data_IF_210998279482
#
_entry.id   IF_210998279482
#
_cell.length_a   1.000
_cell.length_b   1.000
_cell.length_c   1.000
_cell.angle_alpha   90.00
_cell.angle_beta   90.00
_cell.angle_gamma   90.00
#
_symmetry.space_group_name_H-M   'P 1'
#
loop_
_entity.id
_entity.type
_entity.pdbx_description
1 polymer ?
#
# COMPACT_ATOMS: atom_id res chain seq x y z
N UNK A 1 -16.63 6.84 32.71
CA UNK A 1 -15.94 7.67 31.72
C UNK A 1 -15.97 7.08 30.41
N UNK A 2 -16.11 8.51 29.57
CA UNK A 2 -16.35 7.98 27.86
C UNK A 2 -14.69 7.78 27.69
N UNK A 3 -14.39 7.25 27.43
CA UNK A 3 -12.94 7.23 26.65
C UNK A 3 -13.42 7.72 25.19
N UNK A 4 -12.75 9.01 25.06
CA UNK A 4 -12.75 9.75 24.25
C UNK A 4 -12.48 9.05 23.08
N UNK A 5 -13.16 8.68 21.78
CA UNK A 5 -12.22 7.97 20.13
C UNK A 5 -11.26 8.88 20.21
N UNK A 6 -10.10 9.19 20.12
CA UNK A 6 -9.09 9.38 19.64
C UNK A 6 -9.34 8.67 18.12
N UNK A 7 -9.50 9.71 17.33
CA UNK A 7 -9.62 9.67 15.92
C UNK A 7 -7.76 9.61 15.29
N UNK A 8 -7.45 8.40 15.45
CA UNK A 8 -5.70 8.09 15.20
C UNK A 8 -6.11 8.52 13.52
N UNK A 9 -6.82 8.35 12.54
CA UNK A 9 -6.71 8.56 11.40
C UNK A 9 -6.39 10.33 11.14
N UNK A 10 -7.23 11.21 12.35
CA UNK A 10 -6.58 12.73 12.25
C UNK A 10 -5.04 13.33 12.45
N UNK A 11 -4.63 12.16 13.18
CA UNK A 11 -2.97 12.13 13.58
C UNK A 11 -2.31 11.60 12.59
N UNK A 12 -2.76 10.88 11.16
CA UNK A 12 -1.94 9.71 10.24
C UNK A 12 -1.00 11.23 9.58
N UNK A 13 0.63 10.91 9.32
CA UNK A 13 1.34 11.70 8.30
C UNK A 13 0.72 11.48 6.72
N UNK A 14 0.09 12.86 6.66
CA UNK A 14 -0.29 12.87 5.38
C UNK A 14 0.99 13.49 4.12
N UNK A 15 1.37 12.54 3.24
CA UNK A 15 2.46 13.00 2.21
C UNK A 15 2.23 14.29 1.62
N UNK A 16 2.86 14.88 0.98
CA UNK A 16 3.04 15.92 0.27
C UNK A 16 3.90 15.58 -1.43
N UNK A 17 4.38 14.81 -0.75
CA UNK A 17 4.45 14.13 -2.88
C UNK A 17 4.46 14.30 -3.95
N UNK A 18 4.36 15.10 -4.64
CA UNK A 18 3.58 14.62 -6.53
C UNK A 18 4.38 13.74 -7.17
N UNK A 19 5.64 13.28 -6.92
CA UNK A 19 5.76 12.74 -7.74
C UNK A 19 5.28 11.39 -7.90
N UNK A 20 4.70 11.01 -9.80
CA UNK A 20 4.09 9.51 -10.00
C UNK A 20 5.26 8.65 -9.40
N UNK A 21 6.01 8.31 -10.36
CA UNK A 21 7.81 7.69 -10.52
C UNK A 21 8.55 7.87 -9.42
N UNK A 22 8.75 7.01 -8.44
CA UNK A 22 9.74 7.02 -7.35
C UNK A 22 10.41 5.99 -6.97
N UNK A 23 11.58 6.01 -7.06
CA UNK A 23 12.17 4.69 -6.20
C UNK A 23 12.01 4.13 -5.25
N UNK A 24 12.26 2.99 -4.68
CA UNK A 24 12.12 2.67 -3.45
C UNK A 24 13.46 3.16 -2.57
N UNK A 25 12.97 3.40 -1.36
CA UNK A 25 14.44 4.07 -0.44
C UNK A 25 13.95 3.41 0.41
N UNK A 26 15.82 3.19 0.99
CA UNK A 26 15.89 2.18 2.30
C UNK A 26 15.72 3.08 3.41
N UNK A 27 14.88 3.52 4.07
CA UNK A 27 14.73 4.53 5.12
C UNK A 27 15.50 3.97 6.16
N UNK A 28 16.43 4.56 6.99
CA UNK A 28 16.73 4.66 8.40
C UNK A 28 16.51 5.54 9.08
N UNK A 29 15.98 6.60 9.11
CA UNK A 29 15.03 7.56 10.18
C UNK A 29 13.85 7.66 9.41
N UNK A 30 12.98 8.66 10.48
CA UNK A 30 11.64 8.89 10.21
C UNK A 30 11.84 9.71 8.80
N UNK A 31 10.59 9.38 8.07
CA UNK A 31 10.68 10.05 6.35
C UNK A 31 9.67 11.05 6.64
N UNK A 32 10.43 11.99 5.82
CA UNK A 32 10.00 13.31 5.44
C UNK A 32 8.77 13.13 4.20
N UNK A 33 7.51 13.72 4.95
CA UNK A 33 6.49 14.12 4.84
C UNK A 33 6.74 14.34 2.99
N UNK A 34 7.76 15.10 2.87
CA UNK A 34 7.61 15.56 1.37
C UNK A 34 8.16 14.73 0.58
N UNK A 35 9.01 13.56 0.74
CA UNK A 35 9.04 12.20 0.32
C UNK A 35 8.52 11.51 0.19
N UNK A 36 6.91 11.36 0.42
CA UNK A 36 5.75 10.51 1.05
C UNK A 36 4.69 11.15 0.12
N UNK A 37 4.37 10.28 -0.91
CA UNK A 37 3.60 10.42 -1.71
C UNK A 37 1.99 10.34 -1.16
N UNK A 38 1.27 11.66 -0.97
CA UNK A 38 -0.66 11.36 -0.89
C UNK A 38 -1.55 10.20 -2.12
N UNK A 39 -2.57 10.40 -1.33
CA UNK A 39 -3.29 9.08 -1.50
C UNK A 39 -3.83 8.87 -3.11
N UNK A 40 -3.88 10.34 -3.37
CA UNK A 40 -4.22 10.85 -5.19
C UNK A 40 -3.02 10.32 -5.87
N UNK A 41 -2.21 10.40 -5.52
CA UNK A 41 -0.71 10.49 -6.25
C UNK A 41 -0.49 8.90 -6.53
N UNK A 42 -0.40 8.41 -5.02
CA UNK A 42 -0.42 6.85 -5.16
C UNK A 42 -1.44 6.40 -5.94
N UNK A 43 -2.52 6.40 -6.33
CA UNK A 43 -3.68 6.05 -6.98
C UNK A 43 -3.33 6.49 -8.90
N UNK A 44 -2.09 7.44 -8.79
CA UNK A 44 -1.78 7.65 -10.31
C UNK A 44 -0.66 6.83 -10.44
N UNK A 45 0.09 6.75 -9.06
CA UNK A 45 1.40 5.70 -9.75
C UNK A 45 1.27 4.36 -9.59
N UNK A 46 0.08 3.85 -8.98
CA UNK A 46 -0.67 2.32 -9.48
C UNK A 46 -0.82 2.57 -11.07
N UNK A 47 -1.49 3.18 -11.51
CA UNK A 47 -2.15 2.68 -13.12
C UNK A 47 -0.83 3.08 -13.87
N UNK A 48 0.35 4.33 -13.41
CA UNK A 48 1.22 4.06 -14.33
C UNK A 48 1.83 2.39 -14.31
N UNK A 49 2.22 1.92 -13.15
CA UNK A 49 2.54 0.74 -13.44
C UNK A 49 1.78 -0.11 -13.73
N UNK A 50 0.88 -0.06 -13.97
CA UNK A 50 -0.13 -1.04 -14.70
C UNK A 50 -0.26 -0.96 -16.16
N UNK A 51 0.05 0.05 -16.64
CA UNK A 51 -0.08 0.47 -18.17
C UNK A 51 1.03 0.57 -18.16
N UNK A 52 2.69 0.12 -17.28
CA UNK A 52 3.94 0.19 -18.35
C UNK A 52 4.24 -0.76 -18.92
N UNK A 53 4.63 -0.86 -20.09
CA UNK A 53 5.25 -1.92 -20.33
C UNK A 53 6.90 -2.58 -20.54
N UNK A 54 7.54 -1.91 -19.30
CA UNK A 54 8.90 -2.07 -18.48
C UNK A 54 8.92 -3.21 -18.01
N UNK A 55 10.20 -3.60 -17.58
CA UNK A 55 10.35 -5.31 -17.17
C UNK A 55 10.29 -5.50 -15.65
N UNK A 56 10.10 -6.03 -15.41
CA UNK A 56 9.87 -6.56 -13.60
C UNK A 56 10.39 -6.28 -12.64
N UNK A 57 11.68 -6.06 -12.40
CA UNK A 57 12.56 -5.38 -11.75
C UNK A 57 11.87 -3.26 -11.80
N UNK A 58 11.28 -2.86 -12.64
CA UNK A 58 11.03 -1.82 -12.31
C UNK A 58 9.58 -1.83 -11.83
N UNK A 59 8.54 -2.66 -12.44
CA UNK A 59 7.31 -2.92 -11.64
C UNK A 59 7.86 -3.23 -10.29
N UNK A 60 8.69 -3.80 -9.92
CA UNK A 60 8.65 -4.45 -8.43
C UNK A 60 9.51 -3.03 -7.72
N UNK A 61 10.37 -2.69 -8.23
CA UNK A 61 10.47 -1.29 -7.50
C UNK A 61 9.88 0.05 -7.54
N UNK A 62 8.79 0.31 -8.04
CA UNK A 62 7.27 0.99 -8.11
C UNK A 62 6.64 0.74 -6.93
N UNK A 63 6.24 -0.87 -7.18
CA UNK A 63 5.37 -1.10 -6.40
C UNK A 63 5.92 -1.42 -4.80
N UNK A 64 7.39 -1.57 -4.66
CA UNK A 64 8.09 -1.33 -3.48
C UNK A 64 8.05 -0.40 -2.68
N UNK A 65 7.82 0.90 -4.25
CA UNK A 65 7.78 2.79 -3.28
C UNK A 65 6.72 3.13 -2.91
N UNK A 66 5.49 2.25 -3.52
CA UNK A 66 4.05 2.56 -3.42
C UNK A 66 3.82 2.09 -2.29
N UNK A 67 4.24 0.83 -1.62
CA UNK A 67 4.08 0.01 -0.77
C UNK A 67 4.54 1.02 0.53
N UNK A 68 5.61 1.26 0.45
CA UNK A 68 6.61 1.98 1.56
C UNK A 68 5.43 3.41 1.98
N UNK A 69 4.74 4.23 1.08
CA UNK A 69 4.45 5.33 1.08
C UNK A 69 3.70 5.01 1.92
N UNK A 70 2.42 3.81 1.47
CA UNK A 70 1.31 3.24 2.36
C UNK A 70 1.40 2.78 4.07
N UNK A 71 2.98 2.12 4.00
CA UNK A 71 3.02 2.23 5.47
C UNK A 71 3.67 3.19 6.37
N UNK A 72 3.91 3.88 5.35
CA UNK A 72 4.49 5.10 6.57
C UNK A 72 3.44 5.90 6.97
N UNK A 73 2.30 6.27 5.59
CA UNK A 73 1.00 7.05 6.37
C UNK A 73 0.11 6.01 6.75
N UNK A 74 0.84 4.31 7.07
CA UNK A 74 -0.15 3.66 7.81
C UNK A 74 -2.14 3.57 7.06
N UNK A 75 -2.19 3.96 5.68
CA UNK A 75 -3.39 3.85 5.18
C UNK A 75 -3.28 2.21 4.94
N UNK A 76 -4.39 1.59 5.59
CA UNK A 76 -5.06 0.43 5.39
C UNK A 76 -6.85 0.31 4.89
N UNK A 77 -6.25 0.84 3.77
CA UNK A 77 -8.16 0.94 2.88
C UNK A 77 -7.74 -0.10 1.28
N UNK A 78 -8.70 0.16 0.32
CA UNK A 78 -9.07 -0.59 -0.35
C UNK A 78 -8.06 -0.12 -1.85
N UNK A 79 -7.39 1.04 -2.04
CA UNK A 79 -5.97 1.06 -2.39
C UNK A 79 -4.37 0.28 -1.83
N UNK A 80 -4.48 0.30 -1.15
CA UNK A 80 -3.31 -0.89 -0.22
C UNK A 80 -3.82 -2.17 -0.90
N UNK A 81 -5.11 -2.99 -1.02
CA UNK A 81 -5.45 -4.24 -0.90
C UNK A 81 -5.04 -4.19 -2.64
N UNK A 82 -5.44 -3.18 -3.43
CA UNK A 82 -5.38 -3.09 -4.97
C UNK A 82 -3.83 -3.41 -5.56
N UNK A 83 -3.24 -2.75 -4.77
CA UNK A 83 -1.25 -2.36 -4.75
C UNK A 83 -1.13 -3.59 -4.51
N UNK A 84 -1.38 -4.63 -3.10
CA UNK A 84 -0.90 -5.86 -3.10
C UNK A 84 -0.88 -6.81 -4.15
N UNK A 85 -2.39 -6.50 -4.13
CA UNK A 85 -3.24 -7.82 -5.63
C UNK A 85 -2.50 -7.31 -6.90
N UNK A 86 -1.81 -6.25 -7.25
CA UNK A 86 -1.20 -5.72 -8.57
C UNK A 86 0.29 -6.73 -8.47
N UNK A 87 0.97 -6.47 -7.32
CA UNK A 87 2.36 -6.95 -7.21
C UNK A 87 2.30 -8.34 -7.02
N UNK A 88 1.15 -9.27 -6.28
CA UNK A 88 1.26 -10.32 -6.67
C UNK A 88 0.84 -11.06 -8.13
N UNK A 89 0.20 -10.59 -8.71
CA UNK A 89 -0.15 -10.58 -9.93
C UNK A 89 0.99 -11.00 -10.98
N UNK A 90 1.83 -9.78 -10.86
CA UNK A 90 3.04 -9.22 -11.35
C UNK A 90 4.08 -10.70 -11.26
N UNK A 91 4.25 -10.89 -9.72
CA UNK A 91 5.22 -11.85 -9.75
C UNK A 91 4.98 -13.29 -9.72
N UNK A 92 3.44 -13.70 -10.21
CA UNK A 92 3.18 -14.92 -10.61
C UNK A 92 3.27 -14.77 -12.26
N UNK A 93 2.99 -13.43 -13.07
CA UNK A 93 3.28 -13.89 -14.55
C UNK A 93 4.86 -14.15 -14.76
N UNK A 94 5.83 -13.80 -13.72
CA UNK A 94 7.02 -13.52 -14.13
C UNK A 94 8.12 -15.44 -13.62
N UNK A 95 6.66 -15.77 -12.83
CA UNK A 95 6.97 -17.47 -12.08
C UNK A 95 7.77 -16.96 -10.61
N UNK A 96 7.62 -15.90 -9.48
CA UNK A 96 8.66 -15.31 -8.95
C UNK A 96 8.10 -16.35 -7.75
N UNK A 97 7.78 -17.44 -7.42
CA UNK A 97 7.14 -17.54 -6.32
C UNK A 97 7.53 -17.20 -4.91
N UNK A 98 8.69 -17.31 -4.53
CA UNK A 98 9.18 -16.63 -3.31
C UNK A 98 8.58 -15.33 -3.26
N UNK A 99 8.63 -14.22 -3.46
CA UNK A 99 8.15 -12.84 -3.54
C UNK A 99 6.75 -13.34 -3.50
N UNK A 100 5.81 -13.77 -4.60
CA UNK A 100 4.74 -14.28 -4.49
C UNK A 100 4.07 -14.52 -3.13
N UNK A 101 4.62 -15.54 -2.21
CA UNK A 101 4.53 -16.54 -1.06
C UNK A 101 4.58 -14.94 -0.09
N UNK A 102 5.86 -13.78 0.19
CA UNK A 102 5.80 -12.81 1.18
C UNK A 102 4.11 -11.89 0.87
N UNK A 103 3.67 -11.79 -0.55
CA UNK A 103 2.84 -11.09 -1.14
C UNK A 103 1.18 -11.46 -0.53
N UNK A 104 1.49 -13.10 -0.60
CA UNK A 104 0.10 -13.58 0.10
C UNK A 104 -0.40 -13.49 1.67
N UNK A 105 0.92 -14.00 1.79
CA UNK A 105 1.18 -13.43 3.81
C UNK A 105 0.34 -12.26 4.20
N UNK A 106 0.95 -10.98 3.46
CA UNK A 106 0.55 -9.84 3.80
C UNK A 106 -1.17 -9.63 3.35
N UNK A 107 -1.05 -10.10 2.35
CA UNK A 107 -2.81 -10.05 1.72
C UNK A 107 -3.90 -10.41 3.04
N UNK A 108 -3.57 -11.67 3.47
CA UNK A 108 -4.29 -12.70 4.39
C UNK A 108 -4.78 -11.93 5.50
N UNK A 109 -3.47 -11.62 5.74
CA UNK A 109 -3.25 -10.51 7.20
C UNK A 109 -4.31 -9.31 7.10
N UNK A 110 -4.07 -8.45 5.99
CA UNK A 110 -5.32 -7.16 5.49
C UNK A 110 -6.93 -8.00 5.21
N UNK A 111 -6.82 -8.61 4.85
CA UNK A 111 -8.39 -9.43 4.76
C UNK A 111 -9.32 -9.90 6.22
N UNK A 112 -8.19 -10.49 7.04
CA UNK A 112 -9.02 -11.09 8.19
C UNK A 112 -9.22 -9.70 8.49
N UNK A 113 -8.53 -8.59 8.68
CA UNK A 113 -8.52 -6.96 9.38
C UNK A 113 -9.99 -6.61 8.41
N UNK A 114 -10.12 -7.29 7.79
CA UNK A 114 -11.57 -6.16 6.96
C UNK A 114 -12.33 -6.87 6.92
N UNK A 115 -12.57 -8.86 7.66
CA UNK A 115 -13.66 -9.09 7.84
C UNK A 115 -14.40 -8.64 8.65
N UNK A 116 -13.56 -9.01 9.90
CA UNK A 116 -14.24 -8.39 11.05
C UNK A 116 -15.45 -6.98 11.53
N UNK A 117 -14.67 -6.08 10.59
CA UNK A 117 -15.77 -4.74 10.12
C UNK A 117 -17.20 -5.01 9.51
N UNK A 118 -17.17 -6.16 8.64
CA UNK A 118 -18.43 -6.51 7.35
C UNK A 118 -19.26 -7.69 8.65
N UNK A 119 -18.92 -7.83 9.58
CA UNK A 119 -19.40 -8.98 10.16
C UNK A 119 -20.34 -8.26 11.35
N UNK A 120 -20.07 -7.37 11.64
CA UNK A 120 -20.75 -6.02 12.95
C UNK A 120 -22.21 -5.84 11.94
N UNK A 121 -22.02 -5.16 11.06
CA UNK A 121 -23.38 -4.70 10.01
C UNK A 121 -24.49 -5.42 10.17
N UNK A 122 -23.81 -6.68 10.38
CA UNK A 122 -25.20 -8.10 9.43
C UNK A 122 -26.26 -8.60 11.30
N UNK A 123 -25.89 -8.00 11.95
CA UNK A 123 -27.05 -8.21 13.43
C UNK A 123 -27.58 -6.75 13.46
N UNK A 124 -28.55 -6.66 12.58
CA UNK A 124 -30.31 -5.66 12.32
C UNK A 124 -30.87 -6.50 12.00
#
# INVERSE_FOLDING_TARGET
>A
MAVEHIDWDALTVRGTCQEIEKRYLRLTSAPDPSTVRPEEILEKALLMVQNSQKNYLYTCDQLKSIRQDLIVQRTRNHLTVKVYEAHARFALEVGDLPEYNQHLLSLTRLRCCTADMVATSAIN
#
